data_IF_880356028235
#
_entry.id   IF_880356028235
#
_cell.length_a   1.000
_cell.length_b   1.000
_cell.length_c   1.000
_cell.angle_alpha   90.00
_cell.angle_beta   90.00
_cell.angle_gamma   90.00
#
_symmetry.space_group_name_H-M   'P 1'
#
loop_
_entity.id
_entity.type
_entity.pdbx_description
1 polymer ?
#
# COMPACT_ATOMS: atom_id res chain seq x y z
N UNK A 1 16.93 7.83 -13.82
CA UNK A 1 16.55 6.26 -14.03
C UNK A 1 16.95 4.82 -14.25
N UNK A 2 16.83 4.17 -13.87
CA UNK A 2 17.78 2.89 -14.61
C UNK A 2 17.09 2.07 -15.52
N UNK A 3 17.54 1.35 -16.13
CA UNK A 3 16.96 0.66 -17.35
C UNK A 3 16.65 -0.56 -16.78
N UNK A 4 15.18 -1.43 -16.71
CA UNK A 4 15.18 -3.00 -16.20
C UNK A 4 14.70 -3.60 -17.59
N UNK A 5 14.93 -5.01 -17.65
CA UNK A 5 14.44 -5.56 -18.81
C UNK A 5 13.47 -6.67 -17.95
N UNK A 6 12.27 -6.82 -18.22
CA UNK A 6 11.41 -8.09 -17.73
C UNK A 6 10.52 -9.15 -18.81
N UNK A 7 10.52 -9.77 -18.71
CA UNK A 7 9.48 -10.56 -19.70
C UNK A 7 8.23 -10.68 -19.25
N UNK A 8 7.46 -10.34 -20.33
CA UNK A 8 5.85 -10.81 -20.39
C UNK A 8 5.05 -10.83 -21.44
N UNK A 9 4.28 -11.34 -21.41
CA UNK A 9 2.99 -11.86 -22.32
C UNK A 9 2.95 -11.28 -23.41
N UNK A 10 2.86 -11.43 -24.80
CA UNK A 10 2.86 -10.74 -26.06
C UNK A 10 1.45 -10.11 -25.97
N UNK A 11 0.41 -10.62 -25.40
CA UNK A 11 -0.87 -10.05 -25.26
C UNK A 11 -0.84 -8.74 -24.75
N UNK A 12 0.17 -8.78 -23.47
CA UNK A 12 -0.07 -7.67 -22.71
C UNK A 12 0.73 -6.22 -23.92
N UNK A 13 1.85 -6.87 -24.20
CA UNK A 13 2.57 -5.76 -25.12
C UNK A 13 2.02 -5.18 -26.42
N UNK A 14 1.01 -5.74 -26.90
CA UNK A 14 0.41 -5.70 -28.07
C UNK A 14 -0.86 -4.44 -27.76
N UNK A 15 -1.52 -4.76 -26.47
CA UNK A 15 -2.87 -4.18 -25.57
C UNK A 15 -1.70 -2.40 -25.59
N UNK A 16 -0.79 -2.84 -24.95
CA UNK A 16 0.11 -1.60 -24.12
C UNK A 16 0.74 -0.46 -25.36
N UNK A 17 0.68 -1.40 -26.98
CA UNK A 17 1.06 -0.61 -27.89
C UNK A 17 -0.24 -0.15 -28.64
N UNK A 18 -1.50 -0.46 -28.49
CA UNK A 18 -2.69 -0.12 -28.48
C UNK A 18 -2.68 1.20 -28.50
N UNK A 19 -2.82 1.59 -27.07
CA UNK A 19 -2.43 2.30 -26.29
C UNK A 19 -1.56 3.50 -26.39
N UNK A 20 -0.39 3.15 -26.73
CA UNK A 20 0.41 4.31 -26.92
C UNK A 20 -0.01 4.51 -28.66
N UNK A 21 -0.60 3.82 -29.41
CA UNK A 21 -0.75 4.09 -30.89
C UNK A 21 -1.87 5.28 -30.86
N UNK A 22 -3.21 4.80 -30.09
CA UNK A 22 -4.18 5.67 -29.78
C UNK A 22 -3.75 7.27 -28.97
N UNK A 23 -2.65 7.51 -28.87
CA UNK A 23 -1.93 8.86 -28.21
C UNK A 23 -2.75 9.28 -26.94
N UNK A 24 -2.59 7.68 -25.94
CA UNK A 24 -2.94 7.84 -24.79
C UNK A 24 -2.06 7.55 -23.63
N UNK A 25 -0.68 7.47 -24.10
CA UNK A 25 0.35 7.27 -23.70
C UNK A 25 1.25 8.06 -24.63
N UNK A 26 2.53 8.60 -24.66
CA UNK A 26 3.39 9.15 -24.85
C UNK A 26 4.73 7.76 -25.43
N UNK A 27 4.88 6.97 -24.57
CA UNK A 27 5.05 5.46 -24.99
C UNK A 27 5.01 4.84 -23.81
N UNK A 28 5.49 3.10 -23.91
CA UNK A 28 5.33 2.03 -23.86
C UNK A 28 6.02 2.41 -21.86
N UNK A 29 7.31 2.97 -22.16
CA UNK A 29 8.16 3.38 -20.93
C UNK A 29 7.25 3.97 -19.98
N UNK A 30 6.45 5.10 -20.36
CA UNK A 30 5.63 5.80 -19.70
C UNK A 30 3.99 5.22 -19.19
N UNK A 31 3.61 4.47 -20.48
CA UNK A 31 2.57 3.79 -19.67
C UNK A 31 3.15 2.82 -18.31
N UNK A 32 4.04 2.07 -18.62
CA UNK A 32 5.05 1.14 -17.68
C UNK A 32 5.02 1.39 -16.14
N UNK A 33 5.41 2.60 -16.05
CA UNK A 33 6.05 3.44 -14.84
C UNK A 33 4.88 4.22 -14.56
N UNK A 34 4.16 4.25 -15.04
CA UNK A 34 2.54 4.82 -14.91
C UNK A 34 2.03 3.90 -13.78
N UNK A 35 1.67 2.99 -14.39
CA UNK A 35 1.34 1.64 -13.99
C UNK A 35 1.84 1.16 -12.90
N UNK A 36 3.50 1.11 -12.58
CA UNK A 36 4.06 0.95 -11.19
C UNK A 36 4.04 1.95 -10.45
N UNK A 37 4.30 3.28 -10.86
CA UNK A 37 3.69 4.20 -9.52
C UNK A 37 1.99 3.65 -8.74
N UNK A 38 0.98 3.65 -9.70
CA UNK A 38 -0.50 3.18 -8.86
C UNK A 38 -0.35 1.72 -8.37
N UNK A 39 0.18 1.00 -9.12
CA UNK A 39 0.47 -0.10 -7.87
C UNK A 39 1.08 0.07 -6.57
N UNK A 40 2.49 0.90 -6.66
CA UNK A 40 3.13 0.80 -5.53
C UNK A 40 2.44 1.68 -4.57
N UNK A 41 1.99 2.72 -5.08
CA UNK A 41 1.07 3.47 -4.11
C UNK A 41 -0.13 2.90 -3.44
N UNK A 42 -0.72 2.41 -3.93
CA UNK A 42 -1.86 0.95 -3.23
C UNK A 42 -1.44 0.09 -2.73
N UNK A 43 -0.37 -0.19 -2.93
CA UNK A 43 -0.01 -1.48 -2.00
C UNK A 43 0.95 -0.68 -0.40
N UNK A 44 1.50 0.51 -0.56
CA UNK A 44 1.56 1.01 0.53
C UNK A 44 0.77 1.55 1.76
N UNK A 45 -0.33 2.48 0.93
CA UNK A 45 -1.62 2.34 1.45
C UNK A 45 -2.60 1.58 2.26
N UNK A 46 -2.70 0.21 1.62
CA UNK A 46 -2.84 -0.93 2.07
C UNK A 46 -2.34 -1.54 3.43
N UNK A 47 -0.67 -1.23 3.42
CA UNK A 47 -0.22 -1.81 4.38
C UNK A 47 -0.23 -0.34 5.53
N UNK A 48 -0.49 0.89 5.37
CA UNK A 48 -1.19 1.74 5.89
C UNK A 48 -2.17 1.48 6.79
N UNK A 49 -3.10 1.09 6.71
CA UNK A 49 -4.50 0.92 7.02
C UNK A 49 -3.98 -0.60 8.10
N UNK A 50 -4.70 0.48 9.10
CA UNK A 50 -4.85 -0.45 10.70
C UNK A 50 -5.09 -1.75 11.11
N UNK A 51 -5.51 -1.71 9.68
CA UNK A 51 -6.38 -3.77 10.40
C UNK A 51 -5.96 -4.77 9.31
N UNK A 52 -4.88 -4.16 8.25
CA UNK A 52 -3.58 -5.17 7.77
C UNK A 52 -2.49 -5.62 8.44
N UNK A 53 -2.32 -5.18 9.51
CA UNK A 53 -0.83 -5.57 10.42
C UNK A 53 -1.44 -6.63 10.95
N UNK A 54 -1.14 -7.77 10.24
CA UNK A 54 0.07 -8.97 10.63
C UNK A 54 1.16 -8.14 11.61
N UNK A 55 1.14 -8.29 12.81
CA UNK A 55 1.76 -7.92 13.92
C UNK A 55 2.86 -9.25 13.87
N UNK A 56 4.10 -9.37 13.92
CA UNK A 56 4.71 -10.51 13.93
C UNK A 56 4.27 -11.04 15.40
N UNK A 57 3.55 -11.97 16.10
CA UNK A 57 3.66 -12.24 17.17
C UNK A 57 4.50 -12.40 18.03
N UNK A 58 5.33 -11.48 18.64
CA UNK A 58 6.25 -11.12 19.61
C UNK A 58 5.59 -11.35 20.82
N UNK A 59 5.84 -12.22 21.32
CA UNK A 59 4.92 -12.85 22.83
C UNK A 59 5.25 -12.05 24.02
N UNK A 60 5.56 -10.71 23.86
CA UNK A 60 6.17 -10.04 24.65
C UNK A 60 5.02 -8.53 24.71
N UNK A 61 3.83 -8.68 23.73
CA UNK A 61 3.29 -7.32 23.59
C UNK A 61 1.90 -7.40 24.55
N UNK A 62 1.66 -8.44 25.46
CA UNK A 62 0.27 -8.55 26.09
C UNK A 62 0.42 -7.65 26.93
N UNK A 63 1.64 -7.30 27.28
CA UNK A 63 1.83 -5.91 28.88
C UNK A 63 1.97 -4.74 28.54
N UNK A 64 2.20 -4.44 27.13
CA UNK A 64 1.96 -3.24 26.79
C UNK A 64 0.68 -2.60 26.21
N UNK A 65 -0.42 -3.55 25.72
CA UNK A 65 -1.53 -3.26 25.20
C UNK A 65 -2.18 -3.52 26.38
N UNK A 66 -1.87 -4.37 27.70
CA UNK A 66 -2.91 -3.92 28.66
C UNK A 66 -2.89 -2.45 29.34
N UNK A 67 -1.30 -2.06 29.46
CA UNK A 67 -1.21 -0.72 29.94
C UNK A 67 -1.76 0.64 29.16
N UNK A 68 -1.72 0.39 27.37
CA UNK A 68 -2.41 1.49 26.62
C UNK A 68 -3.91 1.30 26.65
N UNK A 69 -4.78 -0.25 26.98
CA UNK A 69 -5.62 -0.20 27.29
C UNK A 69 -6.35 0.41 28.22
N UNK A 70 -5.51 0.20 29.82
CA UNK A 70 -6.39 0.59 31.23
C UNK A 70 -6.06 2.42 30.83
N UNK A 71 -4.69 2.97 30.22
CA UNK A 71 -5.10 4.20 30.16
C UNK A 71 -5.86 5.14 29.63
N UNK A 72 -5.98 4.46 28.59
CA UNK A 72 -7.89 4.95 27.65
C UNK A 72 -8.64 4.86 28.38
N UNK A 73 -9.24 3.69 29.26
CA UNK A 73 -10.19 3.54 29.97
C UNK A 73 -10.50 4.30 31.20
N UNK A 74 -9.08 5.31 31.95
CA UNK A 74 -8.88 5.98 32.80
C UNK A 74 -9.11 7.32 31.97
N UNK A 75 -9.06 7.72 31.34
CA UNK A 75 -8.90 8.84 30.37
C UNK A 75 -10.62 9.39 29.83
N UNK A 76 -10.75 7.74 29.51
CA UNK A 76 -12.46 8.16 29.22
C UNK A 76 -13.68 8.39 30.30
N UNK A 77 -13.27 7.86 31.41
CA UNK A 77 -14.04 7.78 32.43
C UNK A 77 -13.96 8.76 33.28
N UNK A 78 -12.81 10.09 33.22
CA UNK A 78 -12.80 11.14 33.65
C UNK A 78 -13.36 12.38 33.04
N UNK A 79 -13.32 12.45 31.61
CA UNK A 79 -13.78 12.94 30.26
C UNK A 79 -15.34 13.08 30.68
N UNK A 80 -15.80 11.86 30.82
CA UNK A 80 -17.42 11.71 30.92
C UNK A 80 -18.18 11.88 31.98
N UNK A 81 -17.23 11.85 33.39
CA UNK A 81 -17.92 12.94 34.70
C UNK A 81 -17.69 13.96 35.23
N UNK A 82 -17.36 14.63 34.10
CA UNK A 82 -17.06 16.40 34.03
C UNK A 82 -18.12 17.15 33.03
#
# INVERSE_FOLDING_TARGET
>A
MKIISVKIPKTYLEDIDRLVREGRYASRSEFIRTALKLLLIREYERRDNPKDKHMPENNNSKTQDLLYTASQNSFKKIVINL
#
